data_IF_344391840591
#
_entry.id   IF_344391840591
#
_cell.length_a   1.000
_cell.length_b   1.000
_cell.length_c   1.000
_cell.angle_alpha   90.00
_cell.angle_beta   90.00
_cell.angle_gamma   90.00
#
_symmetry.space_group_name_H-M   'P 1'
#
loop_
_entity.id
_entity.type
_entity.pdbx_description
1 polymer ?
#
# COMPACT_ATOMS: atom_id res chain seq x y z
N UNK A 1 47.99 2.91 -6.26
CA UNK A 1 48.42 3.56 -7.41
C UNK A 1 48.91 4.99 -6.29
N UNK A 2 48.67 5.10 -5.65
CA UNK A 2 48.96 6.28 -4.18
C UNK A 2 50.59 5.44 -3.95
N UNK A 3 50.55 4.11 -3.70
CA UNK A 3 52.09 3.45 -3.60
C UNK A 3 52.93 3.74 -4.12
N UNK A 4 52.92 3.91 -5.84
CA UNK A 4 53.40 3.81 -6.83
C UNK A 4 54.42 5.21 -6.98
N UNK A 5 53.47 6.22 -6.44
CA UNK A 5 53.76 8.13 -6.34
C UNK A 5 54.59 7.93 -4.95
N UNK A 6 54.00 7.41 -3.87
CA UNK A 6 54.59 7.78 -2.55
C UNK A 6 55.60 7.38 -2.25
N UNK A 7 55.99 6.01 -2.84
CA UNK A 7 56.91 4.99 -2.32
C UNK A 7 58.25 4.73 -3.60
N UNK A 8 57.27 5.08 -4.73
CA UNK A 8 58.38 4.40 -6.26
C UNK A 8 58.87 5.82 -7.12
N UNK A 9 58.68 7.16 -6.24
CA UNK A 9 58.53 8.34 -6.56
C UNK A 9 58.18 8.16 -8.23
N UNK A 10 56.82 7.92 -8.99
CA UNK A 10 56.95 7.85 -10.06
C UNK A 10 55.74 9.03 -10.20
N UNK A 11 55.94 9.75 -11.25
CA UNK A 11 55.40 10.54 -11.89
C UNK A 11 53.67 10.58 -12.08
N UNK A 12 53.03 10.99 -11.64
CA UNK A 12 51.42 10.46 -11.80
C UNK A 12 51.28 10.03 -13.48
N UNK A 13 51.86 10.81 -14.54
CA UNK A 13 51.36 9.72 -15.81
C UNK A 13 51.74 8.49 -15.62
N UNK A 14 53.34 8.20 -15.21
CA UNK A 14 53.88 7.38 -15.47
C UNK A 14 52.74 5.88 -14.26
N UNK A 15 52.21 6.23 -13.74
CA UNK A 15 51.92 5.65 -12.51
C UNK A 15 50.74 5.19 -12.90
N UNK A 16 49.45 6.31 -13.50
CA UNK A 16 48.48 5.79 -14.12
C UNK A 16 48.48 4.97 -15.57
N UNK A 17 49.18 5.11 -16.67
CA UNK A 17 49.89 4.60 -17.22
C UNK A 17 50.00 3.00 -17.16
N UNK A 18 50.70 2.84 -15.98
CA UNK A 18 51.07 1.35 -15.27
C UNK A 18 49.85 0.54 -15.05
N UNK A 19 48.91 1.45 -14.53
CA UNK A 19 47.54 0.68 -14.15
C UNK A 19 46.41 0.83 -15.69
N UNK A 20 46.74 1.75 -16.78
CA UNK A 20 45.79 1.39 -17.52
C UNK A 20 44.89 2.94 -16.98
N UNK A 21 45.13 3.69 -15.85
CA UNK A 21 44.06 4.55 -15.63
C UNK A 21 44.54 5.96 -16.41
N UNK A 22 43.16 6.81 -17.10
CA UNK A 22 43.32 8.05 -17.63
C UNK A 22 44.22 9.19 -16.36
N UNK A 23 44.76 9.66 -16.25
CA UNK A 23 45.18 10.84 -15.57
C UNK A 23 43.97 11.43 -14.65
N UNK A 24 42.92 11.91 -16.34
CA UNK A 24 41.72 12.51 -15.95
C UNK A 24 40.51 11.87 -14.67
N UNK A 25 40.69 10.82 -14.47
CA UNK A 25 39.60 9.65 -13.94
C UNK A 25 40.69 9.61 -12.67
N UNK A 26 42.30 9.73 -12.49
CA UNK A 26 43.33 9.86 -10.98
C UNK A 26 42.15 11.22 -10.43
N UNK A 27 42.53 12.28 -11.38
CA UNK A 27 42.31 13.96 -10.80
C UNK A 27 40.82 13.69 -10.19
N UNK A 28 39.86 12.71 -10.81
CA UNK A 28 38.59 13.38 -10.68
C UNK A 28 38.17 13.30 -9.15
N UNK A 29 37.13 14.31 -8.58
CA UNK A 29 37.18 14.77 -6.88
C UNK A 29 35.44 14.70 -7.12
N UNK A 30 34.99 13.74 -6.64
CA UNK A 30 33.37 14.23 -6.69
C UNK A 30 32.66 15.26 -6.37
N UNK A 31 32.19 15.96 -6.87
CA UNK A 31 31.54 17.49 -6.39
C UNK A 31 30.14 16.85 -6.22
N UNK A 32 29.84 15.85 -6.06
CA UNK A 32 28.34 15.73 -5.45
C UNK A 32 28.29 16.27 -3.99
N UNK A 33 26.72 17.25 -3.83
CA UNK A 33 26.57 17.56 -2.89
C UNK A 33 26.99 16.27 -1.47
N UNK A 34 27.17 17.00 -0.49
CA UNK A 34 26.82 15.97 0.92
C UNK A 34 25.22 15.89 0.72
N UNK A 35 24.79 14.84 0.49
CA UNK A 35 23.35 14.15 1.05
C UNK A 35 23.08 13.29 2.64
N UNK A 36 23.55 14.06 3.73
CA UNK A 36 23.43 13.41 4.89
C UNK A 36 22.14 14.08 5.70
N UNK A 37 21.88 15.46 5.61
CA UNK A 37 20.68 15.41 5.99
C UNK A 37 19.51 14.63 5.13
N UNK A 38 19.87 14.58 3.57
CA UNK A 38 18.52 13.61 2.81
C UNK A 38 18.95 12.17 3.51
N UNK A 39 19.93 11.37 3.42
CA UNK A 39 19.97 10.28 4.09
C UNK A 39 19.79 10.14 5.09
N UNK A 40 19.69 10.83 6.31
CA UNK A 40 19.16 10.82 7.48
C UNK A 40 17.27 10.70 7.65
N UNK A 41 17.05 11.39 6.68
CA UNK A 41 15.32 11.48 6.73
C UNK A 41 15.05 10.54 5.92
N UNK A 42 15.40 9.81 4.72
CA UNK A 42 15.46 8.28 4.01
C UNK A 42 15.79 7.70 4.82
N UNK A 43 16.54 7.30 6.15
CA UNK A 43 16.12 6.38 7.15
C UNK A 43 15.45 6.19 8.25
N UNK A 44 15.02 7.68 8.39
CA UNK A 44 14.16 7.84 9.36
C UNK A 44 12.82 7.31 8.65
N UNK A 45 12.38 7.91 7.70
CA UNK A 45 11.00 7.12 6.76
C UNK A 45 11.00 6.29 6.75
N UNK A 46 12.07 4.86 6.29
CA UNK A 46 11.96 3.73 6.35
C UNK A 46 12.21 3.15 7.12
N UNK A 47 12.51 3.61 8.48
CA UNK A 47 12.07 2.88 9.55
C UNK A 47 11.04 2.92 10.21
N UNK A 48 10.20 4.45 9.72
CA UNK A 48 8.69 4.62 10.16
C UNK A 48 7.84 3.40 9.42
N UNK A 49 8.04 3.14 8.10
CA UNK A 49 7.82 2.72 7.27
C UNK A 49 8.40 1.38 6.52
N UNK A 50 8.61 0.52 7.11
CA UNK A 50 9.54 -0.47 6.81
C UNK A 50 8.99 -1.66 5.92
N UNK A 51 7.84 -0.96 5.40
CA UNK A 51 7.24 -1.96 3.90
C UNK A 51 7.17 -0.61 2.63
N UNK A 52 7.47 0.64 2.39
CA UNK A 52 7.46 1.46 1.63
C UNK A 52 9.04 1.55 1.09
N UNK A 53 8.72 1.00 -0.38
CA UNK A 53 9.65 1.29 -1.57
C UNK A 53 9.95 2.73 -1.85
N UNK A 54 11.37 2.90 -2.20
CA UNK A 54 11.95 4.46 -2.60
C UNK A 54 10.85 5.29 -2.92
N UNK A 55 9.69 5.13 -3.67
CA UNK A 55 8.55 5.70 -4.73
C UNK A 55 7.57 6.26 -3.67
N UNK A 56 7.18 5.72 -2.77
CA UNK A 56 6.28 6.05 -1.42
C UNK A 56 7.18 6.91 -0.58
N UNK A 57 8.50 6.41 -0.59
CA UNK A 57 9.20 7.32 0.10
C UNK A 57 9.48 9.10 -0.39
N UNK A 58 9.81 8.60 -1.68
CA UNK A 58 10.07 10.06 -2.38
C UNK A 58 8.61 10.39 -2.62
N UNK A 59 7.37 9.99 -2.65
CA UNK A 59 6.27 11.18 -2.21
C UNK A 59 6.50 11.60 -1.19
N UNK A 60 6.37 10.49 -0.44
CA UNK A 60 6.87 11.24 1.41
C UNK A 60 7.87 12.84 1.54
N UNK A 61 8.77 12.38 0.85
CA UNK A 61 9.97 13.41 0.90
C UNK A 61 9.50 14.79 0.38
N UNK A 62 8.75 14.65 -0.90
CA UNK A 62 8.10 15.65 -1.54
C UNK A 62 6.80 16.44 -1.26
N UNK A 63 6.06 15.83 -0.25
CA UNK A 63 5.12 16.39 0.15
C UNK A 63 5.89 17.07 1.92
N UNK A 64 6.99 16.80 1.56
CA UNK A 64 7.75 17.24 3.11
C UNK A 64 8.13 18.88 2.64
N UNK A 65 8.15 18.93 1.10
CA UNK A 65 9.15 20.48 0.95
C UNK A 65 10.37 20.00 0.17
N UNK A 66 11.28 18.61 0.14
CA UNK A 66 11.84 18.22 -0.06
C UNK A 66 12.01 18.02 -1.54
N UNK A 67 12.57 19.05 -2.51
CA UNK A 67 12.30 19.20 -3.77
C UNK A 67 13.99 18.40 -4.65
N UNK A 68 13.51 17.17 -4.65
CA UNK A 68 14.69 16.09 -4.97
C UNK A 68 14.15 15.06 -6.52
N UNK A 69 15.14 14.57 -7.35
CA UNK A 69 14.92 13.81 -8.34
C UNK A 69 14.44 12.59 -7.53
N UNK A 70 13.82 11.80 -8.05
CA UNK A 70 13.54 10.61 -7.92
C UNK A 70 14.70 9.35 -8.43
N UNK A 71 15.56 9.82 -9.12
CA UNK A 71 16.53 8.87 -9.60
C UNK A 71 17.73 8.58 -8.27
N UNK A 72 17.79 10.01 -8.06
CA UNK A 72 18.72 10.58 -6.47
C UNK A 72 18.17 9.58 -5.50
N UNK A 73 16.87 9.85 -4.99
CA UNK A 73 16.34 9.03 -4.08
C UNK A 73 16.63 7.34 -4.22
N UNK A 74 16.06 6.81 -5.50
CA UNK A 74 16.73 5.41 -5.46
C UNK A 74 17.88 5.37 -5.33
N UNK A 75 18.85 6.11 -5.90
CA UNK A 75 20.32 5.75 -5.45
C UNK A 75 20.30 5.80 -4.06
N UNK A 76 20.26 6.97 -3.67
CA UNK A 76 20.50 6.84 -2.04
C UNK A 76 19.45 5.58 -1.13
N UNK A 77 18.63 5.31 -1.42
CA UNK A 77 17.43 3.96 -0.81
C UNK A 77 18.79 3.14 -1.34
N UNK A 78 19.64 2.51 -2.08
CA UNK A 78 20.24 1.35 -2.37
C UNK A 78 20.86 1.52 -1.41
N UNK A 79 22.04 2.79 -1.79
CA UNK A 79 23.41 2.89 -0.83
C UNK A 79 23.04 2.54 0.62
N UNK A 80 21.98 3.06 1.19
CA UNK A 80 21.23 2.78 2.56
C UNK A 80 21.25 1.55 2.98
N UNK A 81 21.05 0.71 1.99
CA UNK A 81 20.49 -0.71 2.02
C UNK A 81 18.61 -0.87 2.74
N UNK A 82 18.41 0.38 2.27
CA UNK A 82 16.28 0.44 2.59
C UNK A 82 15.87 -0.74 1.77
N UNK A 83 16.13 -1.31 1.00
CA UNK A 83 15.49 -2.61 -0.21
C UNK A 83 14.27 -3.25 0.89
N UNK A 84 13.11 -3.01 0.59
CA UNK A 84 12.64 -4.31 0.55
C UNK A 84 12.25 -5.10 0.55
N UNK A 85 12.12 -6.09 0.70
CA UNK A 85 11.97 -7.74 0.00
C UNK A 85 10.95 -7.80 -0.30
N UNK A 86 10.68 -8.14 -1.70
CA UNK A 86 9.54 -8.29 -2.50
C UNK A 86 9.11 -9.59 -2.25
N UNK A 87 7.89 -9.69 -1.62
CA UNK A 87 7.45 -11.22 -2.06
C UNK A 87 7.55 -12.12 -3.38
N UNK A 88 8.24 -12.82 -3.59
CA UNK A 88 8.09 -13.53 -4.79
C UNK A 88 6.66 -14.62 -5.11
N UNK A 89 5.94 -13.71 -5.53
CA UNK A 89 4.73 -14.93 -6.44
C UNK A 89 5.45 -15.74 -7.26
N UNK A 90 4.98 -17.27 -7.18
CA UNK A 90 4.90 -18.08 -7.93
C UNK A 90 4.23 -17.43 -9.22
N UNK A 91 4.91 -17.42 -10.77
CA UNK A 91 4.56 -16.86 -11.98
C UNK A 91 3.08 -17.75 -12.29
N UNK A 92 1.83 -17.55 -12.47
CA UNK A 92 1.16 -18.32 -12.94
C UNK A 92 0.81 -17.85 -14.32
N UNK A 93 0.41 -18.90 -15.00
CA UNK A 93 -0.09 -18.43 -16.68
C UNK A 93 -1.49 -17.77 -15.98
N UNK A 94 -1.29 -16.99 -16.87
CA UNK A 94 -2.63 -15.77 -17.42
C UNK A 94 -3.68 -16.23 -17.98
N UNK A 95 -4.80 -17.18 -17.69
CA UNK A 95 -5.62 -17.09 -18.93
C UNK A 95 -6.40 -15.80 -19.40
N UNK A 96 -7.29 -16.00 -20.46
CA UNK A 96 -8.40 -14.61 -20.58
C UNK A 96 -8.75 -13.92 -19.59
N UNK A 97 -8.92 -13.11 -18.78
CA UNK A 97 -9.86 -12.33 -17.80
C UNK A 97 -10.53 -11.21 -18.27
N UNK A 98 -11.61 -11.59 -18.05
CA UNK A 98 -12.68 -10.62 -18.25
C UNK A 98 -12.53 -9.49 -16.95
N UNK A 99 -12.17 -8.54 -17.07
CA UNK A 99 -11.79 -7.73 -15.59
C UNK A 99 -13.53 -7.60 -15.27
N UNK A 100 -13.81 -7.49 -14.27
CA UNK A 100 -14.87 -6.58 -13.56
C UNK A 100 -14.88 -5.81 -14.27
N UNK A 101 -16.28 -5.06 -14.66
CA UNK A 101 -16.02 -3.40 -15.07
C UNK A 101 -15.65 -2.52 -13.61
N UNK A 102 -14.45 -1.40 -13.47
CA UNK A 102 -14.59 -0.88 -12.90
C UNK A 102 -15.64 0.36 -12.59
N UNK A 103 -15.53 0.46 -11.48
CA UNK A 103 -16.54 1.59 -11.20
C UNK A 103 -16.20 2.84 -11.84
N UNK A 104 -16.51 3.79 -12.11
CA UNK A 104 -16.92 4.93 -12.36
C UNK A 104 -16.97 6.64 -11.39
N UNK A 105 -17.20 6.02 -10.06
CA UNK A 105 -17.40 6.88 -9.19
C UNK A 105 -17.58 6.60 -8.06
N UNK A 106 -16.95 6.88 -6.49
CA UNK A 106 -17.84 7.01 -5.33
C UNK A 106 -19.09 6.02 -5.02
N UNK A 107 -19.17 5.43 -3.76
CA UNK A 107 -20.01 4.30 -3.75
C UNK A 107 -20.74 3.88 -5.06
N UNK A 108 -19.99 3.65 -5.95
CA UNK A 108 -21.02 2.28 -6.85
C UNK A 108 -20.60 1.43 -6.57
N UNK A 109 -19.28 0.92 -5.97
CA UNK A 109 -19.31 -0.23 -5.57
C UNK A 109 -18.04 -0.61 -4.47
N UNK A 110 -18.69 -1.58 -3.38
CA UNK A 110 -17.98 -1.45 -1.99
C UNK A 110 -17.47 -2.87 -2.02
N UNK A 111 -16.32 -3.33 -2.06
CA UNK A 111 -15.77 -4.30 -2.01
C UNK A 111 -15.29 -4.81 -0.02
N UNK A 112 -15.91 -6.48 0.11
CA UNK A 112 -15.69 -6.67 1.74
C UNK A 112 -15.00 -8.25 1.33
N UNK A 113 -14.45 -8.52 2.47
CA UNK A 113 -13.87 -9.47 2.80
C UNK A 113 -13.18 -9.73 4.37
N UNK A 114 -12.87 -10.85 4.77
CA UNK A 114 -12.29 -11.06 6.24
C UNK A 114 -10.30 -11.59 5.73
N UNK A 115 -10.22 -10.81 7.20
CA UNK A 115 -8.56 -11.26 7.15
C UNK A 115 -8.63 -12.08 8.88
N UNK A 116 -7.96 -12.99 8.85
CA UNK A 116 -7.49 -13.42 10.60
C UNK A 116 -6.33 -13.19 10.68
N UNK A 117 -6.45 -12.99 12.46
CA UNK A 117 -5.00 -13.26 12.81
C UNK A 117 -5.18 -13.56 14.52
N UNK A 118 -4.04 -13.81 15.31
CA UNK A 118 -4.29 -14.13 16.63
C UNK A 118 -3.37 -12.81 17.41
N UNK A 119 -4.06 -12.69 18.71
CA UNK A 119 -3.32 -12.05 19.91
C UNK A 119 -2.31 -12.98 20.17
N UNK A 120 -1.12 -12.50 21.11
CA UNK A 120 -0.25 -13.03 21.77
C UNK A 120 -0.90 -14.29 22.55
N UNK A 121 -1.67 -14.56 23.17
CA UNK A 121 -2.06 -15.67 23.48
C UNK A 121 -2.78 -16.87 22.91
N UNK A 122 -2.78 -16.93 22.03
CA UNK A 122 -3.28 -17.42 20.39
C UNK A 122 -4.42 -17.58 20.38
N UNK A 123 -5.23 -16.42 20.99
CA UNK A 123 -6.65 -16.40 20.78
C UNK A 123 -6.97 -16.19 19.16
N UNK A 124 -7.78 -16.26 18.00
CA UNK A 124 -8.24 -16.09 17.18
C UNK A 124 -9.18 -14.46 17.12
N UNK A 125 -8.68 -13.70 16.01
CA UNK A 125 -9.95 -12.96 15.85
C UNK A 125 -9.60 -12.34 14.35
N UNK A 126 -11.03 -11.74 13.68
CA UNK A 126 -11.15 -11.68 12.58
C UNK A 126 -11.42 -10.07 12.07
N UNK A 127 -10.76 -9.85 10.93
CA UNK A 127 -10.86 -7.94 10.83
C UNK A 127 -11.96 -8.33 9.22
N UNK A 128 -13.04 -7.39 9.52
CA UNK A 128 -13.88 -7.52 8.41
C UNK A 128 -13.27 -6.19 7.72
N UNK A 129 -13.00 -5.99 6.82
CA UNK A 129 -12.43 -4.59 5.61
C UNK A 129 -13.57 -4.51 4.75
N UNK A 130 -13.61 -3.23 4.67
CA UNK A 130 -14.49 -2.61 3.50
C UNK A 130 -14.41 -1.55 2.89
N UNK A 131 -13.91 -1.65 1.39
CA UNK A 131 -12.86 -0.69 0.23
C UNK A 131 -14.42 -0.14 -0.32
N UNK A 132 -14.07 1.09 -0.84
CA UNK A 132 -14.72 1.76 -1.85
C UNK A 132 -13.65 1.22 -2.96
N UNK A 133 -14.01 0.91 -4.10
CA UNK A 133 -13.15 -0.08 -5.45
C UNK A 133 -12.63 1.35 -6.14
N UNK A 134 -13.79 2.43 -6.22
CA UNK A 134 -13.14 3.46 -7.16
C UNK A 134 -12.02 4.65 -6.23
N UNK A 135 -12.29 4.83 -4.91
CA UNK A 135 -11.53 6.17 -4.04
C UNK A 135 -10.57 5.27 -3.36
N UNK A 136 -10.47 3.92 -3.57
CA UNK A 136 -9.54 3.45 -2.51
C UNK A 136 -9.66 3.04 -1.40
N UNK A 137 -10.75 4.37 -0.71
CA UNK A 137 -10.58 4.43 0.80
C UNK A 137 -11.14 2.75 1.72
N UNK A 138 -10.53 3.02 2.50
CA UNK A 138 -10.85 1.92 3.64
C UNK A 138 -11.89 2.39 4.48
N UNK A 139 -12.94 2.39 4.17
CA UNK A 139 -14.00 2.43 4.66
C UNK A 139 -14.29 1.73 6.35
N UNK A 140 -14.12 0.86 6.46
CA UNK A 140 -14.42 0.33 7.83
C UNK A 140 -13.17 -1.05 7.97
N UNK A 141 -12.53 -1.36 9.40
CA UNK A 141 -11.92 -2.25 9.53
C UNK A 141 -12.44 -2.62 10.84
N UNK A 142 -13.57 -3.63 11.29
CA UNK A 142 -14.41 -4.14 12.22
C UNK A 142 -13.62 -5.35 12.84
N UNK A 143 -12.74 -5.16 14.16
CA UNK A 143 -11.97 -6.05 14.40
C UNK A 143 -12.97 -6.86 16.14
N UNK A 144 -13.27 -8.19 15.48
CA UNK A 144 -13.85 -8.93 16.46
C UNK A 144 -13.65 -10.55 16.86
N UNK A 145 -13.62 -11.22 17.56
CA UNK A 145 -13.56 -12.63 17.97
C UNK A 145 -14.60 -13.00 17.09
N UNK A 146 -15.77 -12.28 16.57
CA UNK A 146 -16.47 -13.51 16.30
C UNK A 146 -17.79 -12.26 14.73
N UNK A 147 -17.81 -12.33 13.98
CA UNK A 147 -18.60 -11.09 12.91
C UNK A 147 -19.35 -12.28 11.68
N UNK A 148 -20.59 -12.07 12.77
CA UNK A 148 -22.25 -12.71 12.40
C UNK A 148 -22.22 -12.03 11.20
N UNK A 149 -23.62 -12.83 10.22
CA UNK A 149 -23.77 -11.55 9.09
C UNK A 149 -24.85 -10.68 9.65
N UNK A 150 -25.38 -10.79 11.07
CA UNK A 150 -26.11 -9.71 11.64
C UNK A 150 -25.11 -8.64 12.03
N UNK A 151 -24.22 -8.93 12.25
CA UNK A 151 -23.53 -7.91 12.67
C UNK A 151 -22.41 -7.11 11.85
N UNK A 152 -22.33 -8.04 10.12
CA UNK A 152 -21.73 -7.19 8.91
C UNK A 152 -22.84 -6.34 8.43
N UNK A 153 -24.16 -6.67 8.71
CA UNK A 153 -25.41 -6.20 7.91
C UNK A 153 -25.51 -4.37 9.13
N UNK A 154 -25.28 -4.84 10.63
CA UNK A 154 -25.00 -3.57 11.35
C UNK A 154 -23.68 -2.52 11.02
N UNK A 155 -22.98 -3.21 10.66
CA UNK A 155 -21.68 -2.00 9.84
C UNK A 155 -21.88 -1.73 8.97
N UNK A 156 -22.57 -2.12 7.66
CA UNK A 156 -23.11 -1.35 6.58
C UNK A 156 -24.22 -0.40 6.54
N UNK A 157 -25.00 -0.71 7.50
CA UNK A 157 -25.85 0.27 8.04
C UNK A 157 -25.23 1.43 8.72
N UNK A 158 -24.45 1.38 9.52
CA UNK A 158 -23.85 2.49 10.08
C UNK A 158 -22.82 3.27 8.96
N UNK A 159 -22.28 2.46 8.34
CA UNK A 159 -21.12 3.24 6.93
C UNK A 159 -22.27 3.54 5.68
N UNK A 160 -23.27 3.37 5.76
CA UNK A 160 -24.56 3.91 4.83
C UNK A 160 -25.12 5.12 5.07
N UNK A 161 -25.06 5.13 6.48
CA UNK A 161 -25.61 6.61 7.34
C UNK A 161 -24.38 7.84 7.31
N UNK A 162 -23.71 7.76 6.94
CA UNK A 162 -22.08 8.31 7.11
C UNK A 162 -22.06 8.21 5.96
N UNK A 163 -21.61 7.64 4.43
CA UNK A 163 -20.97 7.99 3.31
C UNK A 163 -22.16 7.55 2.18
N UNK A 164 -23.31 7.47 2.32
CA UNK A 164 -24.71 7.32 1.80
C UNK A 164 -24.33 5.84 1.05
N UNK A 165 -25.13 5.30 0.55
CA UNK A 165 -25.89 3.71 -0.15
C UNK A 165 -24.89 3.72 -1.10
N UNK A 166 -23.91 2.39 -1.08
CA UNK A 166 -23.36 2.04 -2.47
C UNK A 166 -24.77 1.10 -3.09
N UNK A 167 -24.33 1.25 -4.70
CA UNK A 167 -25.13 0.69 -5.51
C UNK A 167 -24.66 -1.15 -5.81
N UNK A 168 -23.52 -1.49 -5.24
CA UNK A 168 -23.68 -2.70 -5.49
C UNK A 168 -22.15 -2.99 -4.22
N UNK A 169 -22.15 -4.45 -3.83
CA UNK A 169 -21.65 -4.82 -2.99
C UNK A 169 -20.23 -6.04 -3.51
N UNK A 170 -19.33 -6.29 -3.00
CA UNK A 170 -18.83 -7.47 -3.72
C UNK A 170 -18.08 -8.09 -2.77
N UNK A 171 -18.44 -9.67 -2.53
CA UNK A 171 -17.75 -10.09 -0.97
C UNK A 171 -17.38 -11.56 -2.40
N UNK A 172 -16.74 -12.31 -1.32
CA UNK A 172 -16.45 -14.03 -1.19
C UNK A 172 -17.67 -14.60 -1.10
N UNK A 173 -17.94 -16.01 -0.84
CA UNK A 173 -19.10 -16.99 -0.37
C UNK A 173 -19.07 -17.30 0.76
N UNK A 174 -18.08 -16.50 1.63
CA UNK A 174 -18.30 -16.90 3.14
C UNK A 174 -19.68 -16.98 3.98
N UNK A 175 -19.79 -18.13 4.97
CA UNK A 175 -20.78 -18.24 5.71
C UNK A 175 -21.71 -16.94 6.00
N UNK A 176 -21.04 -16.24 6.64
CA UNK A 176 -21.44 -14.90 7.11
C UNK A 176 -21.97 -13.84 6.35
N UNK A 177 -21.59 -14.01 4.93
CA UNK A 177 -21.48 -13.11 3.83
C UNK A 177 -23.02 -13.75 2.84
N UNK A 178 -23.25 -14.94 2.39
CA UNK A 178 -24.11 -15.60 2.31
C UNK A 178 -25.43 -15.87 3.56
N UNK A 179 -25.35 -15.16 4.87
CA UNK A 179 -26.32 -16.01 5.82
C UNK A 179 -28.03 -14.59 5.08
N UNK A 180 -28.68 -15.68 6.29
CA UNK A 180 -30.28 -14.69 5.88
C UNK A 180 -30.79 -13.78 6.73
N UNK A 181 -29.19 -13.36 6.96
CA UNK A 181 -29.53 -11.90 7.62
C UNK A 181 -29.16 -10.96 6.78
N UNK A 182 -27.90 -11.27 5.89
CA UNK A 182 -27.33 -10.49 4.64
C UNK A 182 -28.37 -10.21 3.79
N UNK A 183 -28.99 -11.63 3.44
CA UNK A 183 -29.98 -11.66 2.03
C UNK A 183 -31.26 -10.73 2.94
N UNK A 184 -31.70 -10.62 3.78
CA UNK A 184 -32.78 -9.82 4.48
C UNK A 184 -32.52 -8.29 4.25
N UNK A 185 -31.34 -8.03 4.36
CA UNK A 185 -30.45 -6.64 4.64
C UNK A 185 -30.58 -6.11 2.90
N UNK A 186 -30.12 -7.05 1.98
CA UNK A 186 -30.21 -6.63 0.95
C UNK A 186 -31.37 -6.44 -0.03
N UNK A 187 -32.56 -6.80 0.85
CA UNK A 187 -33.98 -6.64 0.28
C UNK A 187 -34.54 -5.15 1.04
N UNK A 188 -34.04 -5.28 2.19
CA UNK A 188 -34.75 -3.80 3.07
C UNK A 188 -33.90 -2.82 2.36
N UNK A 189 -32.55 -2.91 2.01
CA UNK A 189 -31.83 -1.72 1.58
C UNK A 189 -32.00 -1.51 -0.15
N UNK A 190 -31.93 -2.52 -1.03
CA UNK A 190 -31.91 -2.45 -2.54
C UNK A 190 -30.60 -2.74 -2.82
N UNK A 191 -29.43 -2.81 -1.91
CA UNK A 191 -28.15 -2.85 -2.55
C UNK A 191 -27.77 -3.92 -3.11
N UNK A 192 -27.24 -4.06 -4.65
CA UNK A 192 -27.14 -4.87 -5.24
C UNK A 192 -25.77 -5.93 -4.56
N UNK A 193 -25.89 -7.11 -4.53
CA UNK A 193 -24.68 -7.81 -3.91
C UNK A 193 -24.47 -8.63 -4.73
N UNK A 194 -23.00 -8.80 -5.50
CA UNK A 194 -22.53 -9.99 -5.76
C UNK A 194 -20.99 -10.94 -5.46
N UNK A 195 -21.88 -12.07 -6.06
CA UNK A 195 -20.68 -12.72 -4.87
C UNK A 195 -19.73 -13.35 -5.66
N UNK A 196 -18.53 -13.37 -5.88
CA UNK A 196 -17.41 -14.24 -6.49
C UNK A 196 -17.40 -15.24 -6.85
N UNK A 197 -17.13 -15.67 -8.58
CA UNK A 197 -17.29 -17.17 -8.64
C UNK A 197 -16.29 -18.02 -7.78
N UNK A 198 -17.01 -19.33 -7.69
CA UNK A 198 -15.95 -19.95 -7.15
C UNK A 198 -14.52 -20.10 -8.02
N UNK A 199 -13.26 -20.37 -7.15
CA UNK A 199 -11.72 -20.38 -8.14
C UNK A 199 -11.76 -18.84 -8.89
N UNK A 200 -12.42 -17.82 -9.16
CA UNK A 200 -12.11 -16.44 -9.53
C UNK A 200 -11.74 -15.57 -8.71
N UNK A 201 -10.31 -15.55 -7.83
CA UNK A 201 -10.69 -14.18 -6.69
C UNK A 201 -10.25 -13.19 -7.23
N UNK A 202 -9.64 -13.32 -8.61
CA UNK A 202 -10.19 -12.28 -9.15
C UNK A 202 -10.95 -11.08 -9.59
N UNK A 203 -12.20 -11.34 -9.13
CA UNK A 203 -13.19 -10.50 -9.45
C UNK A 203 -13.43 -9.82 -7.91
N UNK A 204 -12.66 -10.00 -6.50
CA UNK A 204 -12.44 -9.37 -5.35
C UNK A 204 -11.18 -8.68 -5.43
N UNK A 205 -10.41 -8.21 -6.53
CA UNK A 205 -9.12 -8.32 -6.31
C UNK A 205 -8.53 -6.87 -5.61
N UNK A 206 -9.41 -5.55 -5.65
CA UNK A 206 -9.50 -4.88 -4.72
C UNK A 206 -9.28 -5.19 -3.51
N UNK A 207 -10.39 -5.53 -2.60
CA UNK A 207 -9.94 -6.22 -1.34
C UNK A 207 -9.16 -6.89 -1.15
N UNK A 208 -8.62 -7.94 -2.19
CA UNK A 208 -7.36 -8.70 -1.94
C UNK A 208 -6.17 -8.31 -1.55
N UNK A 209 -5.67 -6.85 -2.34
CA UNK A 209 -4.90 -6.25 -2.66
C UNK A 209 -4.69 -5.23 -1.28
N UNK A 210 -5.80 -4.58 -0.76
CA UNK A 210 -6.01 -4.23 0.28
C UNK A 210 -5.50 -5.04 1.46
N UNK A 211 -6.39 -6.28 1.60
CA UNK A 211 -5.97 -6.89 2.60
C UNK A 211 -4.46 -7.36 2.57
N UNK A 212 -3.96 -7.67 1.51
CA UNK A 212 -2.51 -7.93 1.26
C UNK A 212 -1.60 -6.94 2.02
N UNK A 213 -1.98 -5.75 1.58
CA UNK A 213 -1.19 -4.53 2.58
C UNK A 213 -1.47 -4.66 4.22
N UNK A 214 -2.86 -4.95 4.29
CA UNK A 214 -3.18 -4.81 6.02
C UNK A 214 -2.07 -6.28 6.68
N UNK A 215 -1.93 -6.91 6.41
CA UNK A 215 -1.33 -8.09 6.33
C UNK A 215 0.36 -7.82 6.17
N UNK A 216 0.87 -6.84 5.56
CA UNK A 216 2.19 -6.81 4.88
C UNK A 216 2.55 -5.65 6.06
N UNK A 217 2.04 -4.47 6.20
CA UNK A 217 2.07 -2.81 6.73
C UNK A 217 1.88 -2.99 8.60
N UNK A 218 0.79 -3.51 8.86
CA UNK A 218 0.22 -3.54 10.31
C UNK A 218 -0.06 -5.47 10.76
N UNK A 219 -0.67 -6.23 10.48
CA UNK A 219 -0.28 -7.86 11.18
C UNK A 219 0.57 -8.35 11.29
N UNK A 220 1.35 -8.08 10.13
CA UNK A 220 2.51 -9.32 10.18
C UNK A 220 3.55 -8.45 11.35
N UNK A 221 3.64 -7.19 11.15
CA UNK A 221 5.05 -6.40 11.89
C UNK A 221 4.44 -5.71 13.37
N UNK A 222 3.32 -6.77 13.96
CA UNK A 222 2.44 -6.05 15.31
C UNK A 222 2.16 -7.94 15.99
N UNK A 223 2.72 -7.52 17.49
CA UNK A 223 1.72 -8.45 18.29
C UNK A 223 1.12 -8.21 19.04
N UNK A 224 -0.19 -8.33 19.16
CA UNK A 224 -1.42 -8.01 19.81
C UNK A 224 -1.36 -8.65 20.82
N UNK A 225 -0.93 -7.90 21.99
CA UNK A 225 -1.17 -8.53 23.42
C UNK A 225 -3.06 -8.61 23.85
N UNK A 226 -3.72 -8.34 23.48
CA UNK A 226 -5.55 -8.28 23.52
C UNK A 226 -6.19 -7.39 22.52
N UNK A 227 -7.52 -7.48 22.77
CA UNK A 227 -8.51 -7.07 21.60
C UNK A 227 -8.60 -5.33 21.58
N UNK A 228 -8.66 -4.71 22.22
CA UNK A 228 -8.47 -3.17 22.89
C UNK A 228 -7.10 -3.06 21.86
N UNK A 229 -5.94 -3.53 21.89
CA UNK A 229 -4.98 -3.02 21.45
C UNK A 229 -5.02 -3.07 20.07
N UNK A 230 -5.48 -4.14 19.81
CA UNK A 230 -6.03 -4.90 18.07
C UNK A 230 -6.85 -3.21 17.37
N UNK A 231 -7.60 -3.13 17.75
CA UNK A 231 -8.60 -2.57 17.48
C UNK A 231 -8.02 -0.94 17.42
N UNK A 232 -6.95 -0.93 18.33
CA UNK A 232 -6.24 0.44 17.99
C UNK A 232 -5.51 0.42 17.21
N UNK A 233 -4.47 -0.20 17.15
CA UNK A 233 -3.52 -0.38 16.34
C UNK A 233 -4.33 -0.75 14.86
N UNK A 234 -5.16 -1.12 14.06
CA UNK A 234 -6.10 -1.41 13.17
C UNK A 234 -6.67 -0.24 12.98
N UNK A 235 -6.93 0.36 13.43
CA UNK A 235 -8.07 1.54 13.26
C UNK A 235 -6.77 2.55 13.12
N UNK A 236 -5.69 2.86 13.41
CA UNK A 236 -4.66 3.83 13.47
C UNK A 236 -3.99 3.66 12.19
N UNK A 237 -3.90 2.02 11.57
CA UNK A 237 -3.35 1.91 10.09
C UNK A 237 -4.67 2.24 9.06
N UNK A 238 -5.65 2.02 9.55
CA UNK A 238 -6.98 2.50 8.66
C UNK A 238 -7.00 3.75 8.24
N UNK A 239 -6.63 4.67 9.42
CA UNK A 239 -6.45 6.04 9.26
C UNK A 239 -5.42 6.47 8.31
N UNK A 240 -4.24 5.94 8.81
CA UNK A 240 -3.09 6.52 7.68
C UNK A 240 -3.07 5.81 6.38
N UNK A 241 -3.79 4.22 6.06
CA UNK A 241 -3.80 4.78 4.99
C UNK A 241 -4.69 5.02 3.98
N UNK A 242 -5.61 5.79 4.53
CA UNK A 242 -6.66 6.72 4.44
C UNK A 242 -5.81 7.93 3.93
N UNK A 243 -5.43 8.71 4.87
CA UNK A 243 -4.80 10.02 5.26
C UNK A 243 -3.97 10.19 4.89
N UNK A 244 -2.29 9.30 4.57
CA UNK A 244 -1.20 9.72 4.40
C UNK A 244 -0.75 8.74 3.80
N UNK A 245 -0.96 7.22 3.29
CA UNK A 245 -0.34 6.60 2.65
C UNK A 245 -0.57 6.81 0.92
N UNK A 246 0.68 6.90 0.20
CA UNK A 246 0.72 7.28 -1.29
C UNK A 246 0.15 6.17 -2.07
N UNK A 247 -0.88 6.36 -3.11
CA UNK A 247 -1.52 5.15 -3.77
C UNK A 247 -0.59 5.22 -5.24
N UNK A 248 0.12 4.72 -5.71
CA UNK A 248 0.66 4.33 -6.64
C UNK A 248 -0.76 4.30 -7.90
N UNK A 249 -1.78 3.74 -7.65
CA UNK A 249 -2.87 3.58 -8.82
C UNK A 249 -3.73 5.13 -8.37
N UNK A 250 -3.53 5.74 -7.56
CA UNK A 250 -4.06 7.28 -7.62
C UNK A 250 -3.23 8.47 -7.92
N UNK A 251 -2.11 7.81 -8.75
CA UNK A 251 -1.15 8.78 -8.49
C UNK A 251 -0.15 9.62 -7.94
N UNK A 252 -0.40 9.12 -6.42
CA UNK A 252 0.40 9.14 -5.70
C UNK A 252 -0.24 10.10 -4.56
N UNK A 253 -1.73 9.96 -5.07
CA UNK A 253 -2.12 10.55 -3.89
C UNK A 253 -2.95 9.49 -2.65
N UNK A 254 -3.21 9.98 -1.41
CA UNK A 254 -4.01 9.32 -0.69
C UNK A 254 -5.46 9.16 -1.27
N UNK A 255 -6.08 8.15 -0.29
CA UNK A 255 -7.70 7.41 -0.80
C UNK A 255 -8.54 8.67 -0.91
N UNK A 256 -8.10 9.36 0.73
CA UNK A 256 -9.15 10.55 0.95
C UNK A 256 -8.39 12.14 0.25
N UNK A 257 -7.20 12.14 -0.37
CA UNK A 257 -7.05 12.85 -1.48
C UNK A 257 -7.83 13.06 -2.29
N UNK A 258 -7.80 11.63 -2.64
CA UNK A 258 -8.49 11.01 -4.33
C UNK A 258 -9.93 11.44 -3.76
N UNK A 259 -10.82 10.75 -2.81
CA UNK A 259 -12.06 11.04 -3.09
C UNK A 259 -12.54 12.43 -2.68
N UNK A 260 -11.77 13.76 -2.59
CA UNK A 260 -12.23 14.76 -1.73
C UNK A 260 -12.04 15.65 -3.29
N UNK A 261 -11.63 14.95 -4.50
CA UNK A 261 -11.45 15.83 -5.43
C UNK A 261 -12.72 15.93 -6.18
N UNK A 262 -13.20 16.74 -7.45
CA UNK A 262 -14.29 16.90 -7.84
C UNK A 262 -14.74 15.82 -8.68
N UNK A 263 -15.86 15.32 -9.66
CA UNK A 263 -16.32 14.68 -10.70
C UNK A 263 -15.62 14.93 -11.70
N UNK A 264 -15.27 16.18 -12.01
CA UNK A 264 -14.47 16.81 -13.31
C UNK A 264 -12.91 16.59 -13.27
N UNK A 265 -12.38 16.73 -12.03
CA UNK A 265 -11.05 16.36 -12.12
C UNK A 265 -10.66 14.68 -11.61
N UNK A 266 -12.02 13.75 -11.22
CA UNK A 266 -11.82 12.70 -11.88
C UNK A 266 -11.57 12.10 -13.56
N UNK A 267 -12.59 12.81 -13.82
CA UNK A 267 -12.70 12.72 -15.49
C UNK A 267 -11.64 12.70 -16.19
N UNK A 268 -10.51 13.70 -16.44
CA UNK A 268 -9.78 14.05 -16.27
C UNK A 268 -8.60 13.39 -16.41
N UNK A 269 -8.26 11.93 -15.64
CA UNK A 269 -7.59 11.27 -15.32
C UNK A 269 -7.39 9.68 -15.70
N UNK A 270 -9.03 9.72 -16.57
CA UNK A 270 -9.07 8.36 -17.09
C UNK A 270 -8.64 8.05 -18.25
N UNK A 271 -7.36 8.27 -18.42
CA UNK A 271 -6.64 7.86 -19.61
C UNK A 271 -5.36 6.93 -19.06
N UNK A 272 -5.15 6.73 -17.51
CA UNK A 272 -4.17 5.87 -17.42
C UNK A 272 -4.67 4.64 -16.37
N UNK A 273 -5.11 3.48 -17.23
CA UNK A 273 -5.65 2.07 -16.30
C UNK A 273 -5.42 0.73 -17.51
#
# INVERSE_FOLDING_TARGET
MSWAIETKEYSQRRACRLVGLAPKVYRYRTRRSDDGALRARLRSLALARRRFGYWRLYLILRREGVLVNHKKVYRLYREEKLTVRKRGGRKRALGTRAPLELPAGRNQRWSLDFVSDALRDGRRFRVLGIVDDFTRECLALVVDTSLSGRRVARELDSLIEVRGRPTSIVSDNGTELTSRAILRWQLETGVGWHYIQPGKPQQNGFIESFNGRLRDECLNETLFSNMREARQIIEAWRVDYNEERPHTSLDGLTPNEFASRSDEDHNQNGVYL
#
